data_IF_314200843465
#
_entry.id   IF_314200843465
#
_cell.length_a   1.000
_cell.length_b   1.000
_cell.length_c   1.000
_cell.angle_alpha   90.00
_cell.angle_beta   90.00
_cell.angle_gamma   90.00
#
_symmetry.space_group_name_H-M   'P 1'
#
loop_
_entity.id
_entity.type
_entity.pdbx_description
1 polymer ?
#
# COMPACT_ATOMS: atom_id res chain seq x y z
N UNK A 1 3.63 -12.14 12.71
CA UNK A 1 1.82 -11.54 12.93
C UNK A 1 1.34 -10.82 11.16
N UNK A 2 1.35 -12.02 10.41
CA UNK A 2 1.17 -11.19 9.16
C UNK A 2 -0.40 -10.03 9.17
N UNK A 3 -1.39 -11.26 10.00
CA UNK A 3 -2.69 -10.37 10.18
C UNK A 3 -2.47 -8.92 10.48
N UNK A 4 -1.56 -8.30 11.32
CA UNK A 4 -1.15 -6.79 11.50
C UNK A 4 -1.51 -6.24 10.32
N UNK A 5 0.00 -6.54 9.68
CA UNK A 5 0.02 -6.04 8.55
C UNK A 5 -0.37 -6.12 7.38
N UNK A 6 -1.31 -6.79 7.45
CA UNK A 6 -2.54 -6.76 6.29
C UNK A 6 -3.93 -6.00 6.50
N UNK A 7 -3.93 -5.34 7.59
CA UNK A 7 -4.63 -4.80 8.57
C UNK A 7 -4.15 -2.80 8.15
N UNK A 8 -2.87 -2.70 8.32
CA UNK A 8 -2.47 -1.23 7.96
C UNK A 8 -2.16 -1.10 6.90
N UNK A 9 -2.14 -1.68 6.09
CA UNK A 9 -2.03 -1.24 4.61
C UNK A 9 -3.17 -0.14 3.71
N UNK A 10 -4.47 -1.22 4.36
CA UNK A 10 -5.53 -0.77 4.63
C UNK A 10 -6.21 0.53 4.68
N UNK A 11 -5.60 0.49 5.89
CA UNK A 11 -5.61 2.03 6.77
C UNK A 11 -4.85 3.09 6.48
N UNK A 12 -3.84 3.02 5.86
CA UNK A 12 -2.83 3.44 5.40
C UNK A 12 -3.52 4.10 4.09
N UNK A 13 -4.04 3.60 3.05
CA UNK A 13 -4.84 3.76 2.28
C UNK A 13 -6.15 4.63 2.65
N UNK A 14 -6.62 4.73 3.35
CA UNK A 14 -7.58 5.24 4.11
C UNK A 14 -7.49 6.41 4.49
N UNK A 15 -6.17 6.68 5.18
CA UNK A 15 -5.83 7.82 5.67
C UNK A 15 -5.25 8.88 4.62
N UNK A 16 -4.43 8.35 3.63
CA UNK A 16 -3.90 9.01 2.60
C UNK A 16 -5.18 9.25 1.45
N UNK A 17 -6.40 8.75 1.18
CA UNK A 17 -7.00 9.33 0.71
C UNK A 17 -8.11 10.54 1.37
N UNK A 18 -8.36 10.75 2.87
CA UNK A 18 -8.81 11.24 3.91
C UNK A 18 -8.12 12.49 4.03
N UNK A 19 -6.68 12.18 3.79
CA UNK A 19 -5.83 13.69 3.67
C UNK A 19 -5.54 13.96 2.71
N UNK A 20 -6.35 13.57 1.61
CA UNK A 20 -6.06 14.40 0.38
C UNK A 20 -4.98 14.18 -0.46
N UNK A 21 -3.93 13.78 0.23
CA UNK A 21 -2.81 13.66 -0.36
C UNK A 21 -2.19 13.60 -1.90
N UNK A 22 -1.31 14.61 -2.28
CA UNK A 22 -1.23 14.35 -4.23
C UNK A 22 -0.21 13.27 -4.41
N UNK A 23 0.54 12.84 -3.36
CA UNK A 23 1.28 11.37 -3.62
C UNK A 23 1.60 10.88 -2.73
N UNK A 24 1.24 9.08 -2.46
CA UNK A 24 1.55 8.58 -1.47
C UNK A 24 2.68 7.52 -1.67
N UNK A 25 3.82 7.56 -0.69
CA UNK A 25 4.69 6.46 -0.93
C UNK A 25 4.03 4.99 -0.19
N UNK A 26 4.51 4.11 -0.91
CA UNK A 26 4.14 3.02 -0.30
C UNK A 26 6.04 2.12 0.01
N UNK A 27 6.27 1.88 1.24
CA UNK A 27 7.25 1.19 1.43
C UNK A 27 6.81 -0.78 1.43
N UNK A 28 7.37 -1.76 0.20
CA UNK A 28 7.17 -3.19 0.49
C UNK A 28 7.46 -3.55 1.75
N UNK A 29 6.88 -3.89 2.29
CA UNK A 29 6.79 -4.97 4.10
C UNK A 29 8.07 -6.42 3.92
N UNK A 30 7.88 -6.88 2.43
CA UNK A 30 8.36 -8.10 2.42
C UNK A 30 8.30 -8.55 1.07
N UNK A 31 9.40 -9.07 0.25
CA UNK A 31 9.70 -8.93 -1.31
C UNK A 31 8.87 -8.08 -2.07
N UNK A 32 7.54 -8.59 -2.54
CA UNK A 32 6.74 -7.64 -3.19
C UNK A 32 5.68 -8.28 -3.67
N UNK A 33 5.13 -9.47 -4.56
CA UNK A 33 4.39 -10.27 -5.59
C UNK A 33 3.59 -10.40 -4.59
N UNK A 34 3.95 -10.91 -3.62
CA UNK A 34 2.59 -11.45 -2.62
C UNK A 34 2.84 -10.44 -0.99
N UNK A 35 2.65 -9.22 -1.10
CA UNK A 35 3.19 -7.94 -0.15
C UNK A 35 1.78 -7.54 -0.21
N UNK A 36 0.98 -6.79 0.60
CA UNK A 36 0.38 -6.50 0.94
C UNK A 36 -0.44 -4.95 0.59
N UNK A 37 1.02 -4.32 0.19
CA UNK A 37 0.90 -3.00 -0.59
C UNK A 37 1.30 -2.90 -2.15
N UNK A 38 0.99 -4.33 -2.60
CA UNK A 38 1.29 -4.55 -4.29
C UNK A 38 -0.23 -5.16 -4.56
N UNK A 39 -1.35 -4.01 -4.12
CA UNK A 39 -2.49 -3.98 -4.82
C UNK A 39 -2.83 -2.67 -5.56
N UNK A 40 -1.74 -2.13 -5.85
CA UNK A 40 -1.76 -0.70 -6.67
C UNK A 40 -1.57 -1.49 -7.83
N UNK A 41 -2.22 -0.89 -9.33
CA UNK A 41 -2.15 -0.89 -10.38
C UNK A 41 -1.04 -0.69 -10.87
N UNK A 42 -0.10 -1.50 -11.47
CA UNK A 42 1.32 -1.34 -12.04
C UNK A 42 1.58 0.21 -13.16
N UNK A 43 1.84 0.98 -12.62
CA UNK A 43 2.57 2.30 -13.26
C UNK A 43 3.79 2.15 -13.96
N UNK A 44 4.51 0.73 -13.83
CA UNK A 44 5.68 0.63 -14.82
C UNK A 44 5.82 0.09 -15.87
N UNK A 45 4.66 -0.11 -16.43
CA UNK A 45 4.33 0.02 -18.20
C UNK A 45 3.60 1.00 -19.29
N UNK A 46 3.39 2.07 -18.92
CA UNK A 46 2.98 3.18 -19.62
C UNK A 46 4.13 3.83 -20.11
#
# INVERSE_FOLDING_TARGET
MPAYFRFLAPLAFKIFYAEQVDVAVLEVGLGGKFDATNVVCDVLFQ
#
